data_IF_557469837128
#
_entry.id   IF_557469837128
#
_cell.length_a   1.000
_cell.length_b   1.000
_cell.length_c   1.000
_cell.angle_alpha   90.00
_cell.angle_beta   90.00
_cell.angle_gamma   90.00
#
_symmetry.space_group_name_H-M   'P 1'
#
loop_
_entity.id
_entity.type
_entity.pdbx_description
1 polymer ?
#
# COMPACT_ATOMS: atom_id res chain seq x y z
N UNK A 1 -49.97 -10.12 -17.36
CA UNK A 1 -49.69 -10.57 -16.17
C UNK A 1 -48.24 -10.70 -16.02
N UNK A 2 -47.25 -10.87 -15.72
CA UNK A 2 -45.48 -10.16 -15.51
C UNK A 2 -45.14 -11.21 -16.24
N UNK A 3 -43.97 -11.49 -16.78
CA UNK A 3 -43.33 -12.49 -17.01
C UNK A 3 -42.61 -13.37 -16.04
N UNK A 4 -42.85 -14.35 -15.66
CA UNK A 4 -42.07 -15.40 -14.55
C UNK A 4 -40.48 -15.24 -14.49
N UNK A 5 -39.88 -14.98 -15.88
CA UNK A 5 -38.58 -15.31 -16.00
C UNK A 5 -38.09 -13.91 -15.87
N UNK A 6 -38.81 -12.97 -16.29
CA UNK A 6 -38.35 -11.12 -15.96
C UNK A 6 -38.43 -11.10 -14.24
N UNK A 7 -39.18 -11.76 -13.64
CA UNK A 7 -38.68 -11.65 -12.54
C UNK A 7 -38.11 -12.28 -11.65
N UNK A 8 -37.02 -13.10 -11.95
CA UNK A 8 -36.85 -14.09 -11.98
C UNK A 8 -34.99 -13.53 -12.00
N UNK A 9 -35.26 -12.80 -13.36
CA UNK A 9 -34.24 -12.30 -13.85
C UNK A 9 -34.00 -10.84 -12.92
N UNK A 10 -34.59 -10.27 -12.34
CA UNK A 10 -34.56 -8.75 -12.00
C UNK A 10 -34.22 -9.24 -10.46
N UNK A 11 -34.72 -10.55 -9.46
CA UNK A 11 -33.96 -10.58 -8.57
C UNK A 11 -32.58 -10.93 -8.21
N UNK A 12 -32.17 -11.80 -9.32
CA UNK A 12 -30.84 -12.13 -9.40
C UNK A 12 -29.66 -10.64 -10.09
N UNK A 13 -30.41 -10.22 -10.58
CA UNK A 13 -29.90 -8.60 -10.85
C UNK A 13 -29.48 -7.25 -9.64
N UNK A 14 -30.90 -7.85 -8.34
CA UNK A 14 -30.42 -6.76 -7.63
C UNK A 14 -29.50 -7.77 -6.59
N UNK A 15 -29.59 -8.82 -6.70
CA UNK A 15 -28.57 -9.53 -6.06
C UNK A 15 -27.48 -9.37 -6.49
N UNK A 16 -26.70 -9.41 -7.69
CA UNK A 16 -25.61 -8.61 -8.04
C UNK A 16 -24.96 -7.47 -8.17
N UNK A 17 -25.96 -6.47 -7.84
CA UNK A 17 -25.94 -4.85 -7.74
C UNK A 17 -25.33 -4.93 -6.26
N UNK A 18 -26.27 -5.61 -4.94
CA UNK A 18 -25.68 -5.84 -3.55
C UNK A 18 -24.51 -6.12 -3.46
N UNK A 19 -24.15 -7.40 -4.35
CA UNK A 19 -22.73 -8.26 -3.87
C UNK A 19 -21.86 -6.85 -4.41
N UNK A 20 -22.07 -6.53 -5.46
CA UNK A 20 -20.73 -5.42 -6.50
C UNK A 20 -20.85 -4.11 -5.26
N UNK A 21 -21.63 -3.60 -4.96
CA UNK A 21 -21.87 -2.98 -3.74
C UNK A 21 -21.25 -2.63 -2.27
N UNK A 22 -21.44 -4.31 -1.70
CA UNK A 22 -20.40 -4.73 -0.58
C UNK A 22 -19.23 -4.73 -0.84
N UNK A 23 -18.81 -5.10 -2.81
CA UNK A 23 -17.45 -5.34 -3.04
C UNK A 23 -15.98 -3.98 -3.08
N UNK A 24 -17.49 -3.01 -3.43
CA UNK A 24 -16.73 -1.81 -3.17
C UNK A 24 -16.54 -0.63 -2.10
N UNK A 25 -17.62 -1.39 -1.10
CA UNK A 25 -17.24 -0.79 0.17
C UNK A 25 -16.42 -1.32 0.81
N UNK A 26 -15.94 -2.81 0.84
CA UNK A 26 -14.68 -3.29 1.19
C UNK A 26 -13.24 -3.25 0.56
N UNK A 27 -13.54 -2.45 -1.15
CA UNK A 27 -12.37 -1.87 -1.16
C UNK A 27 -12.08 -0.50 -1.28
N UNK A 28 -12.56 0.34 -0.56
CA UNK A 28 -12.81 1.19 0.27
C UNK A 28 -12.03 1.32 1.23
N UNK A 29 -12.81 0.45 2.20
CA UNK A 29 -11.52 -0.27 3.55
C UNK A 29 -10.60 -0.15 3.30
N UNK A 30 -10.27 -1.38 2.09
CA UNK A 30 -9.06 -1.82 1.85
C UNK A 30 -8.20 -0.85 1.63
N UNK A 31 -8.53 0.29 1.14
CA UNK A 31 -7.57 1.08 0.72
C UNK A 31 -7.38 2.37 1.55
N UNK A 32 -8.32 2.78 2.53
CA UNK A 32 -8.17 3.75 3.88
C UNK A 32 -7.33 2.72 4.65
N UNK A 33 -7.13 1.26 4.75
CA UNK A 33 -6.11 0.92 5.58
C UNK A 33 -5.03 0.70 5.06
N UNK A 34 -4.47 0.85 4.24
CA UNK A 34 -3.62 0.50 3.23
C UNK A 34 -2.67 2.23 3.36
N UNK A 35 -3.43 3.05 3.09
CA UNK A 35 -3.18 4.31 3.42
C UNK A 35 -2.43 4.84 4.95
N UNK A 36 -3.75 4.45 5.75
CA UNK A 36 -2.78 4.06 7.11
C UNK A 36 -1.37 3.54 7.49
N UNK A 37 -1.06 1.95 6.83
CA UNK A 37 -0.43 1.68 7.08
C UNK A 37 1.20 2.34 6.34
N UNK A 38 0.26 3.06 5.42
CA UNK A 38 1.78 3.21 4.13
C UNK A 38 2.29 4.90 5.37
N UNK A 39 1.28 5.52 5.68
CA UNK A 39 1.35 5.91 6.48
C UNK A 39 2.49 6.35 7.75
N UNK A 40 1.94 5.44 8.68
CA UNK A 40 2.88 4.47 9.58
C UNK A 40 3.90 4.04 9.36
N UNK A 41 4.39 3.91 8.09
CA UNK A 41 5.89 3.75 7.42
C UNK A 41 6.15 4.76 7.46
N UNK A 42 6.12 6.09 6.98
CA UNK A 42 6.86 7.10 6.55
C UNK A 42 7.66 7.76 7.39
N UNK A 43 7.71 7.65 8.44
CA UNK A 43 9.03 7.99 9.42
C UNK A 43 10.31 6.89 9.41
N UNK A 44 10.12 5.72 9.05
CA UNK A 44 10.50 4.40 8.98
C UNK A 44 11.42 4.92 7.80
N UNK A 45 10.97 4.72 6.86
CA UNK A 45 11.48 5.20 5.30
C UNK A 45 12.39 6.32 5.45
N UNK A 46 12.20 7.76 5.67
CA UNK A 46 12.81 8.28 6.08
C UNK A 46 14.48 7.93 6.82
N UNK A 47 13.90 7.57 8.09
CA UNK A 47 15.24 7.46 8.88
C UNK A 47 16.20 6.26 7.92
N UNK A 48 15.09 5.03 7.35
CA UNK A 48 16.50 4.53 6.41
C UNK A 48 17.22 5.38 5.54
N UNK A 49 16.52 6.00 4.70
CA UNK A 49 17.08 6.60 4.01
C UNK A 49 18.18 8.00 4.42
N UNK A 50 17.81 8.18 5.67
CA UNK A 50 18.86 9.66 6.16
C UNK A 50 19.72 8.70 6.70
N UNK A 51 20.21 7.33 6.92
CA UNK A 51 21.04 6.55 7.41
C UNK A 51 22.11 5.89 6.32
N UNK A 52 20.98 5.70 4.97
CA UNK A 52 21.90 5.19 3.63
C UNK A 52 22.83 6.49 3.54
N UNK A 53 22.22 7.42 3.42
CA UNK A 53 22.78 8.68 2.89
C UNK A 53 23.95 9.08 3.73
N UNK A 54 24.12 9.08 5.12
CA UNK A 54 25.10 9.19 5.87
C UNK A 54 26.41 8.04 5.59
N UNK A 55 25.90 6.57 5.75
CA UNK A 55 27.08 5.21 5.69
C UNK A 55 27.50 5.85 4.09
N UNK A 56 26.63 6.41 2.94
CA UNK A 56 27.50 6.41 2.09
C UNK A 56 28.49 7.60 1.60
N UNK A 57 27.86 9.17 2.27
CA UNK A 57 29.29 10.20 2.73
C UNK A 57 30.21 9.67 3.53
N UNK A 58 29.80 9.02 4.67
CA UNK A 58 30.98 8.86 6.02
C UNK A 58 32.09 7.67 4.70
N UNK A 59 31.69 6.72 3.86
CA UNK A 59 32.56 5.87 2.99
C UNK A 59 32.72 6.76 1.73
N UNK A 60 32.65 7.33 1.41
CA UNK A 60 33.07 8.65 0.66
C UNK A 60 34.19 9.10 1.32
N UNK A 61 33.96 9.95 2.13
CA UNK A 61 34.93 10.60 2.81
C UNK A 61 35.98 9.96 3.13
N UNK A 62 35.80 8.73 3.87
CA UNK A 62 36.95 7.92 4.51
C UNK A 62 38.00 7.40 3.58
N UNK A 63 37.56 7.04 1.93
CA UNK A 63 38.08 6.48 0.91
C UNK A 63 38.57 8.07 0.74
N UNK A 64 38.29 9.28 0.74
CA UNK A 64 39.24 10.41 0.25
C UNK A 64 40.41 11.06 0.53
N UNK A 65 39.75 10.48 2.32
CA UNK A 65 40.98 10.52 3.21
C UNK A 65 41.92 9.11 3.92
N UNK A 66 41.96 8.36 3.12
CA UNK A 66 42.93 7.21 2.67
C UNK A 66 42.78 6.52 4.54
N UNK A 67 41.42 6.85 4.69
CA UNK A 67 41.34 5.41 6.61
C UNK A 67 39.98 4.96 6.32
N UNK A 68 39.63 4.80 5.22
CA UNK A 68 38.99 3.31 5.23
C UNK A 68 39.65 1.98 6.30
N UNK A 69 39.14 1.86 7.20
CA UNK A 69 39.58 0.71 7.66
C UNK A 69 38.14 -0.27 7.55
N UNK A 70 38.44 -2.04 7.36
CA UNK A 70 38.13 -2.89 6.62
C UNK A 70 36.94 -2.93 8.18
N UNK A 71 35.80 -3.65 7.75
CA UNK A 71 34.58 -3.62 8.46
C UNK A 71 35.10 -4.81 9.61
N UNK A 72 35.04 -5.07 10.96
CA UNK A 72 35.13 -5.94 11.73
C UNK A 72 34.20 -7.17 11.52
#
# INVERSE_FOLDING_TARGET
MANPFEEKQAILLERIIKNVGRCNEAFTELNQCVEDVNSANRDTVITAKLFDNYNRNVNYNLKAINELKKPL
#
